data_IF_098761126222
#
_entry.id   IF_098761126222
#
_cell.length_a   1.000
_cell.length_b   1.000
_cell.length_c   1.000
_cell.angle_alpha   90.00
_cell.angle_beta   90.00
_cell.angle_gamma   90.00
#
_symmetry.space_group_name_H-M   'P 1'
#
loop_
_entity.id
_entity.type
_entity.pdbx_description
1 polymer ?
#
# COMPACT_ATOMS: atom_id res chain seq x y z
N UNK A 1 8.77 7.00 -0.32
CA UNK A 1 7.44 6.87 -0.63
C UNK A 1 6.70 6.93 0.63
N UNK A 2 5.88 7.37 1.14
CA UNK A 2 4.69 7.65 1.80
C UNK A 2 3.64 6.57 1.91
N UNK A 3 3.23 5.82 2.45
CA UNK A 3 2.38 5.23 2.65
C UNK A 3 1.40 4.81 3.62
N UNK A 4 -0.62 5.22 3.12
CA UNK A 4 -1.45 5.12 4.30
C UNK A 4 -2.11 4.01 4.60
N UNK A 5 -2.36 3.20 5.30
CA UNK A 5 -2.79 1.73 5.61
C UNK A 5 -4.12 2.33 6.80
N UNK A 6 -4.98 1.99 5.99
CA UNK A 6 -6.43 2.47 6.94
C UNK A 6 -6.88 1.26 7.47
N UNK A 7 -6.79 0.14 7.47
CA UNK A 7 -7.14 -1.12 8.21
C UNK A 7 -6.20 -1.15 9.48
N UNK A 8 -6.90 -2.40 10.48
CA UNK A 8 -6.22 -2.17 11.88
C UNK A 8 -5.24 -3.62 11.37
N UNK A 9 -4.32 -3.35 11.64
CA UNK A 9 -3.15 -4.29 11.34
C UNK A 9 -2.51 -5.44 12.53
N UNK A 10 -2.10 -6.46 13.12
CA UNK A 10 -1.46 -7.39 13.92
C UNK A 10 -0.58 -6.46 14.77
N UNK A 11 -0.55 -6.15 16.52
CA UNK A 11 -0.22 -5.34 17.28
C UNK A 11 1.79 -5.77 17.25
N UNK A 12 1.95 -7.16 16.72
CA UNK A 12 3.23 -7.32 16.66
C UNK A 12 3.96 -6.51 15.39
N UNK A 13 3.20 -6.54 14.47
CA UNK A 13 3.53 -6.01 12.63
C UNK A 13 3.14 -4.05 12.98
N UNK A 14 2.27 -3.51 13.70
CA UNK A 14 1.91 -2.19 14.32
C UNK A 14 3.26 -1.72 14.76
N UNK A 15 3.85 -1.98 16.00
CA UNK A 15 5.66 -1.32 16.12
C UNK A 15 6.86 -1.33 14.93
N UNK A 16 6.23 -2.60 13.96
CA UNK A 16 7.49 -2.42 12.90
C UNK A 16 7.15 -1.40 11.98
N UNK A 17 5.82 -0.77 11.70
CA UNK A 17 5.39 -0.30 10.94
C UNK A 17 5.61 0.91 10.95
N UNK A 18 5.00 1.26 12.64
CA UNK A 18 5.31 3.21 13.12
C UNK A 18 6.59 3.90 12.73
N UNK A 19 8.02 2.63 12.42
CA UNK A 19 9.29 3.32 12.61
C UNK A 19 9.16 3.98 10.95
N UNK A 20 8.62 3.33 10.13
CA UNK A 20 8.88 3.66 8.92
C UNK A 20 7.72 4.85 8.44
N UNK A 21 8.00 5.48 7.14
CA UNK A 21 7.19 6.57 6.12
C UNK A 21 5.56 6.13 6.17
N UNK A 22 5.31 5.55 6.91
CA UNK A 22 3.57 4.59 7.45
C UNK A 22 2.99 5.47 8.22
N UNK A 23 1.69 6.27 7.35
CA UNK A 23 0.02 6.46 8.17
C UNK A 23 -0.36 5.63 8.94
N UNK A 24 -0.71 5.46 9.82
CA UNK A 24 -1.68 4.22 10.26
C UNK A 24 -3.13 4.80 11.07
N UNK A 25 -4.33 4.68 9.69
CA UNK A 25 -5.36 5.36 9.87
C UNK A 25 -6.51 4.24 9.79
N UNK A 26 -6.47 3.48 10.86
CA UNK A 26 -7.37 1.95 10.80
C UNK A 26 -8.86 2.57 11.02
N UNK A 27 -9.02 3.55 11.74
CA UNK A 27 -10.42 4.42 11.89
C UNK A 27 -10.98 4.78 9.97
N UNK A 28 -10.10 5.01 9.57
CA UNK A 28 -10.41 5.21 8.34
C UNK A 28 -11.50 4.25 7.32
N UNK A 29 -11.08 2.73 8.03
CA UNK A 29 -12.14 1.62 7.21
C UNK A 29 -13.37 1.86 7.37
N UNK A 30 -13.58 2.28 8.58
CA UNK A 30 -15.13 2.36 9.01
C UNK A 30 -15.36 3.75 8.70
N UNK A 31 -15.29 4.74 8.51
CA UNK A 31 -15.73 6.24 8.34
C UNK A 31 -15.89 6.45 6.78
N UNK A 32 -17.09 7.40 6.59
CA UNK A 32 -17.83 7.70 5.14
C UNK A 32 -16.24 8.00 4.10
N UNK A 33 -16.51 8.28 2.96
CA UNK A 33 -15.68 8.60 1.72
C UNK A 33 -15.09 9.78 2.13
N UNK A 34 -15.88 10.87 3.13
CA UNK A 34 -15.77 12.16 3.06
C UNK A 34 -14.16 12.20 3.59
N UNK A 35 -14.03 11.42 4.75
CA UNK A 35 -12.90 10.79 5.74
C UNK A 35 -11.73 10.78 5.09
N UNK A 36 -11.81 9.65 4.11
CA UNK A 36 -10.57 9.00 3.43
C UNK A 36 -10.61 10.10 2.35
N UNK A 37 -11.68 10.65 1.74
CA UNK A 37 -10.77 11.91 1.08
C UNK A 37 -10.22 12.43 1.08
N UNK A 38 -10.47 13.40 2.30
CA UNK A 38 -9.61 14.12 3.49
C UNK A 38 -8.36 14.10 3.68
N UNK A 39 -8.44 12.33 4.24
CA UNK A 39 -7.21 11.78 4.17
C UNK A 39 -6.30 11.86 3.10
N UNK A 40 -6.79 11.67 2.01
CA UNK A 40 -5.92 10.66 0.66
C UNK A 40 -5.59 12.51 0.28
N UNK A 41 -6.41 13.65 0.69
CA UNK A 41 -5.95 14.63 -0.36
C UNK A 41 -5.13 15.84 0.16
N UNK A 42 -5.20 15.77 1.87
CA UNK A 42 -4.43 16.39 2.70
C UNK A 42 -2.63 15.63 3.33
N UNK A 43 -3.30 14.67 3.27
CA UNK A 43 -1.96 13.76 3.74
C UNK A 43 -1.09 13.41 2.28
N UNK A 44 -1.60 13.32 1.12
CA UNK A 44 -0.82 12.94 0.36
C UNK A 44 -0.10 11.96 0.06
N UNK A 45 -0.64 10.65 0.94
CA UNK A 45 0.35 9.53 0.58
C UNK A 45 0.68 8.73 -1.03
N UNK A 46 1.52 8.46 -1.34
CA UNK A 46 2.10 7.50 -2.59
C UNK A 46 1.19 6.73 -2.39
N UNK A 47 1.55 5.82 -1.54
CA UNK A 47 0.44 4.69 -1.43
C UNK A 47 -0.52 4.15 -0.29
N UNK A 48 -1.64 3.94 -0.93
CA UNK A 48 -2.60 3.56 -0.04
C UNK A 48 -2.98 2.07 -0.35
N UNK A 49 -2.64 1.54 1.22
CA UNK A 49 -3.17 -0.03 1.60
C UNK A 49 -4.44 0.19 2.20
N UNK A 50 -5.06 -0.98 1.62
CA UNK A 50 -6.96 -0.62 1.66
C UNK A 50 -7.16 -2.19 1.88
N UNK A 51 -8.00 -2.82 2.93
CA UNK A 51 -8.73 -4.20 2.09
C UNK A 51 -10.02 -3.43 1.11
N UNK A 52 -10.74 -2.91 1.72
CA UNK A 52 -11.61 -1.89 0.53
C UNK A 52 -11.32 -1.31 -0.04
N UNK A 53 -11.50 -0.93 -1.74
CA UNK A 53 -11.29 -0.03 -2.36
C UNK A 53 -12.14 1.09 -2.19
N UNK A 54 -11.49 2.36 -2.03
CA UNK A 54 -12.52 3.16 -1.89
C UNK A 54 -13.51 3.42 -3.00
N UNK A 55 -14.51 4.62 -2.99
CA UNK A 55 -14.95 4.77 -4.09
C UNK A 55 -14.63 5.60 -4.88
N UNK A 56 -15.00 5.87 -6.33
CA UNK A 56 -13.70 5.99 -7.75
C UNK A 56 -14.14 7.74 -7.44
N UNK A 57 -15.11 8.19 -7.03
CA UNK A 57 -14.64 9.38 -6.60
C UNK A 57 -13.62 10.05 -5.44
N UNK A 58 -13.54 9.33 -4.86
CA UNK A 58 -12.62 9.55 -3.91
C UNK A 58 -10.94 9.63 -4.54
N UNK A 59 -11.05 8.75 -5.29
CA UNK A 59 -9.37 8.32 -5.80
C UNK A 59 -9.75 9.37 -7.33
N UNK A 60 -10.89 9.95 -7.65
CA UNK A 60 -10.72 10.88 -8.34
C UNK A 60 -9.91 12.21 -7.59
N UNK A 61 -10.66 12.46 -6.40
CA UNK A 61 -10.17 13.36 -6.02
C UNK A 61 -8.89 13.59 -5.42
N UNK A 62 -8.32 12.21 -4.92
CA UNK A 62 -7.00 12.22 -4.63
C UNK A 62 -5.92 12.48 -5.98
N UNK A 63 -6.39 12.23 -6.79
CA UNK A 63 -5.45 12.39 -8.39
C UNK A 63 -5.40 13.90 -8.49
N UNK A 64 -6.65 14.44 -8.71
CA UNK A 64 -6.62 15.71 -8.65
C UNK A 64 -5.88 16.48 -7.97
N UNK A 65 -5.70 16.28 -6.32
CA UNK A 65 -4.98 17.11 -5.37
C UNK A 65 -3.53 16.69 -5.05
N UNK A 66 -2.57 15.73 -6.04
CA UNK A 66 -1.76 15.22 -6.08
C UNK A 66 -1.00 15.19 -7.28
N UNK A 67 -1.50 16.28 -8.81
CA UNK A 67 -1.11 15.55 -10.21
C UNK A 67 0.55 15.10 -10.73
N UNK A 68 0.93 15.74 -9.84
CA UNK A 68 2.11 14.95 -10.21
C UNK A 68 3.10 13.57 -9.66
N UNK A 69 2.18 12.85 -8.44
CA UNK A 69 2.44 12.04 -7.66
C UNK A 69 2.17 11.07 -8.02
N UNK A 70 3.61 9.75 -8.53
CA UNK A 70 3.20 8.57 -9.32
C UNK A 70 2.43 7.48 -7.66
N UNK A 71 1.36 7.56 -7.79
CA UNK A 71 0.48 6.82 -6.66
C UNK A 71 -0.27 5.89 -7.41
N UNK A 72 -0.15 4.39 -6.31
CA UNK A 72 -1.09 3.11 -6.82
C UNK A 72 -1.70 2.91 -5.25
N UNK A 73 -2.55 2.01 -5.57
CA UNK A 73 -3.50 1.23 -4.31
C UNK A 73 -2.79 -0.60 -4.19
N UNK A 74 -2.46 -0.74 -2.86
CA UNK A 74 -2.20 -2.21 -2.59
C UNK A 74 -3.87 -2.86 -1.82
N UNK A 75 -3.95 -3.28 -2.72
CA UNK A 75 -5.57 -3.71 -1.86
C UNK A 75 -4.84 -4.97 -0.92
N UNK A 76 -5.34 -5.24 0.06
CA UNK A 76 -5.34 -6.41 0.95
C UNK A 76 -6.52 -7.33 1.10
N UNK A 77 -6.63 -8.54 0.78
CA UNK A 77 -7.75 -9.61 1.13
C UNK A 77 -8.52 -10.05 -0.07
N UNK A 78 -8.30 -9.26 -1.31
CA UNK A 78 -9.34 -9.84 -2.20
C UNK A 78 -8.66 -11.26 -3.00
N UNK A 79 -8.59 -12.36 -2.39
CA UNK A 79 -8.21 -13.43 -2.94
C UNK A 79 -9.15 -14.05 -3.88
N UNK A 80 -10.23 -13.65 -4.31
CA UNK A 80 -11.37 -14.38 -4.92
C UNK A 80 -10.63 -14.95 -5.95
N UNK A 81 -9.51 -14.25 -7.09
CA UNK A 81 -8.51 -14.75 -7.70
C UNK A 81 -7.19 -15.17 -7.37
N UNK A 82 -7.09 -16.30 -6.35
CA UNK A 82 -6.16 -17.05 -6.56
C UNK A 82 -5.28 -17.25 -7.38
N UNK A 83 -3.97 -16.87 -7.80
CA UNK A 83 -3.16 -17.29 -8.67
C UNK A 83 -2.26 -16.42 -9.37
N UNK A 84 -2.40 -14.82 -9.42
CA UNK A 84 -1.76 -14.36 -10.25
C UNK A 84 -1.83 -12.91 -9.22
N UNK A 85 -1.48 -11.81 -9.34
CA UNK A 85 -0.90 -10.79 -8.56
C UNK A 85 -1.84 -9.67 -9.58
N UNK A 86 -3.20 -9.73 -9.64
CA UNK A 86 -3.92 -8.62 -10.24
C UNK A 86 -3.98 -6.97 -10.71
N UNK A 87 -2.81 -6.74 -11.64
CA UNK A 87 -2.67 -5.04 -11.50
C UNK A 87 -3.82 -4.79 -12.38
N UNK A 88 -4.49 -3.77 -12.29
CA UNK A 88 -5.71 -3.24 -12.97
C UNK A 88 -5.84 -1.47 -12.52
N UNK A 89 -6.46 -0.62 -13.00
CA UNK A 89 -6.67 0.61 -13.13
C UNK A 89 -8.22 0.55 -12.60
N UNK A 90 -7.78 1.38 -11.50
CA UNK A 90 -9.55 2.30 -10.56
C UNK A 90 -9.26 3.33 -10.51
N UNK A 91 -10.14 3.74 -11.40
CA UNK A 91 -10.17 5.85 -11.57
C UNK A 91 -9.24 6.26 -11.85
N UNK A 92 -8.02 5.46 -12.84
CA UNK A 92 -6.73 5.97 -13.35
C UNK A 92 -5.46 5.90 -12.74
N UNK A 93 -6.20 5.30 -11.53
CA UNK A 93 -4.55 4.52 -10.70
C UNK A 93 -4.95 3.46 -10.64
N UNK A 94 -3.36 2.48 -10.74
CA UNK A 94 -3.08 1.32 -10.60
C UNK A 94 -3.36 0.66 -9.74
N UNK A 95 -4.00 -0.52 -9.52
CA UNK A 95 -4.60 -0.94 -8.63
C UNK A 95 -3.60 -2.32 -7.80
N UNK A 96 -2.55 -2.81 -6.88
CA UNK A 96 -2.36 -4.03 -7.58
C UNK A 96 -2.39 -5.12 -5.72
N UNK A 97 -3.08 -5.66 -6.02
CA UNK A 97 -3.99 -6.98 -4.79
C UNK A 97 -2.69 -7.97 -4.52
N UNK A 98 -2.79 -8.13 -2.92
CA UNK A 98 -2.08 -8.94 -2.21
C UNK A 98 -2.59 -10.68 -2.59
N UNK A 99 -1.77 -11.19 -2.85
CA UNK A 99 -1.68 -13.40 -2.76
C UNK A 99 -1.02 -13.55 -1.68
N UNK A 100 -2.43 -14.44 -0.84
CA UNK A 100 -2.27 -14.87 0.06
C UNK A 100 -0.59 -15.87 0.32
N UNK A 101 0.37 -15.76 1.37
CA UNK A 101 1.52 -16.55 1.58
C UNK A 101 1.44 -16.97 3.14
N UNK A 102 1.20 -18.02 3.68
CA UNK A 102 1.31 -18.64 4.56
C UNK A 102 2.56 -18.66 5.12
N UNK A 103 3.39 -18.14 4.50
CA UNK A 103 4.84 -17.99 5.20
C UNK A 103 5.23 -16.56 5.44
N UNK A 104 4.03 -15.53 5.25
CA UNK A 104 4.57 -14.17 5.21
C UNK A 104 3.40 -13.72 6.20
N UNK A 105 3.80 -13.30 7.22
CA UNK A 105 2.15 -12.31 7.98
C UNK A 105 1.66 -11.53 6.79
N UNK A 106 0.08 -11.81 6.99
CA UNK A 106 -0.96 -11.09 6.09
C UNK A 106 -0.58 -9.69 6.00
N UNK A 107 -0.26 -8.62 7.27
CA UNK A 107 -0.36 -7.61 7.19
C UNK A 107 1.63 -7.20 6.85
N UNK A 108 2.15 -8.36 6.67
CA UNK A 108 3.43 -7.48 5.75
C UNK A 108 3.55 -7.75 4.36
N UNK A 109 2.86 -8.79 4.09
CA UNK A 109 2.28 -8.98 2.76
C UNK A 109 2.29 -7.85 1.47
N UNK A 110 1.13 -6.41 2.01
CA UNK A 110 1.00 -5.60 1.62
C UNK A 110 1.94 -4.62 0.71
N UNK A 111 2.79 -4.59 2.04
CA UNK A 111 4.21 -3.64 2.76
C UNK A 111 5.11 -3.97 1.40
N UNK A 112 5.35 -5.06 1.44
CA UNK A 112 6.45 -6.20 0.66
C UNK A 112 5.88 -5.38 -0.74
N UNK A 113 4.46 -5.93 -1.46
CA UNK A 113 4.54 -5.56 -2.92
C UNK A 113 4.22 -3.72 -2.82
N UNK A 114 3.94 -2.93 -1.70
CA UNK A 114 4.17 -1.62 -1.89
C UNK A 114 5.71 -1.30 -2.44
N UNK A 115 6.68 -2.18 -1.16
CA UNK A 115 8.25 -1.65 -1.71
C UNK A 115 8.42 -2.35 -3.07
N UNK A 116 7.88 -3.07 -3.75
CA UNK A 116 8.20 -3.74 -4.72
C UNK A 116 8.04 -3.30 -5.86
N UNK A 117 6.41 -2.64 -5.86
CA UNK A 117 6.12 -1.65 -7.21
C UNK A 117 6.91 -0.51 -7.10
N UNK A 118 6.86 0.46 -5.82
CA UNK A 118 7.90 1.46 -5.63
C UNK A 118 9.22 1.55 -6.48
N UNK A 119 9.36 0.61 -5.88
CA UNK A 119 10.55 0.11 -6.80
C UNK A 119 11.48 0.05 -7.73
N UNK A 120 10.11 -0.38 -9.00
CA UNK A 120 10.75 -1.44 -9.61
C UNK A 120 10.48 -0.05 -10.90
N UNK A 121 9.35 1.19 -10.51
CA UNK A 121 8.46 2.22 -11.04
C UNK A 121 9.74 3.33 -11.22
N UNK A 122 10.36 3.80 -9.87
CA UNK A 122 11.37 4.22 -9.54
C UNK A 122 12.71 3.80 -10.61
N UNK A 123 13.04 2.42 -11.04
CA UNK A 123 13.48 1.74 -11.78
C UNK A 123 13.72 2.30 -13.15
N UNK A 124 12.35 2.05 -14.02
CA UNK A 124 11.71 2.65 -15.11
C UNK A 124 11.99 3.96 -15.39
N UNK A 125 11.48 4.89 -14.45
CA UNK A 125 12.27 6.31 -14.66
C UNK A 125 13.07 6.95 -14.51
N UNK A 126 14.04 5.82 -13.11
CA UNK A 126 15.17 6.07 -13.22
C UNK A 126 17.05 5.28 -13.61
N UNK A 127 16.25 5.65 -14.96
CA UNK A 127 18.53 4.90 -15.65
C UNK A 127 19.43 6.28 -14.38
N UNK A 128 19.95 4.71 -13.88
CA UNK A 128 20.84 4.94 -12.66
C UNK A 128 21.24 5.11 -11.15
N UNK A 129 20.55 4.41 -10.45
CA UNK A 129 21.02 3.93 -9.26
C UNK A 129 20.79 2.76 -8.60
N UNK A 130 21.60 1.82 -8.46
CA UNK A 130 21.73 0.86 -7.94
C UNK A 130 21.59 1.21 -6.54
N UNK A 131 20.80 0.63 -5.46
CA UNK A 131 20.46 0.79 -4.18
C UNK A 131 20.30 -0.65 -3.84
N UNK A 132 21.03 -1.58 -2.78
CA UNK A 132 21.26 -2.46 -2.37
C UNK A 132 20.26 -3.04 -1.67
N UNK A 133 19.80 -4.64 -1.84
CA UNK A 133 19.15 -5.70 -0.92
C UNK A 133 19.34 -5.10 0.06
N UNK A 134 18.31 -5.03 1.34
CA UNK A 134 17.99 -5.41 2.57
C UNK A 134 16.86 -6.13 2.41
N UNK A 135 17.34 -7.82 2.54
CA UNK A 135 17.17 -8.79 3.05
C UNK A 135 16.71 -8.79 4.55
N UNK A 136 15.86 -7.73 5.73
CA UNK A 136 15.74 -7.49 6.61
C UNK A 136 16.20 -9.54 7.10
N UNK A 137 16.93 -10.10 7.62
CA UNK A 137 16.79 -11.39 8.55
C UNK A 137 16.34 -11.40 9.87
N UNK A 138 15.18 -10.88 9.92
CA UNK A 138 14.31 -10.69 11.63
C UNK A 138 13.21 -11.17 11.61
N UNK A 139 13.08 -12.25 10.97
CA UNK A 139 11.80 -13.30 11.36
C UNK A 139 12.17 -14.04 11.03
N UNK A 140 13.42 -14.95 10.97
CA UNK A 140 13.68 -16.63 11.10
C UNK A 140 14.43 -16.82 12.30
N UNK A 141 14.18 -16.28 13.54
CA UNK A 141 15.15 -16.78 15.03
C UNK A 141 14.05 -17.37 15.86
N UNK A 142 13.10 -17.37 15.28
CA UNK A 142 11.73 -17.87 16.20
C UNK A 142 10.90 -19.35 15.85
N UNK A 143 11.90 -20.21 15.52
CA UNK A 143 12.02 -21.55 15.20
C UNK A 143 12.95 -22.16 16.40
#
# INVERSE_FOLDING_TARGET
MRILITYPVAEDVLLGILNDNVIYRPDLQTKGDRFVTKALTELRPDVLIAQKLPDEQVVKSWVLATPDSARFIVQNGNSQYAGEAKHFSFAGVPVFTTVPDDRIHPDIQPLILAERVHTKRSHVWGGVRRVSFLQTKKYLSLL
#
